data_IF_332094576879
#
_entry.id   IF_332094576879
#
_cell.length_a   1.000
_cell.length_b   1.000
_cell.length_c   1.000
_cell.angle_alpha   90.00
_cell.angle_beta   90.00
_cell.angle_gamma   90.00
#
_symmetry.space_group_name_H-M   'P 1'
#
loop_
_entity.id
_entity.type
_entity.pdbx_description
1 polymer ?
#
# COMPACT_ATOMS: atom_id res chain seq x y z
N UNK A 1 -4.53 6.29 7.59
CA UNK A 1 -4.12 6.73 5.94
C UNK A 1 -2.75 7.18 6.41
N UNK A 2 -2.43 7.99 7.58
CA UNK A 2 -0.84 8.75 7.36
C UNK A 2 0.34 7.73 7.41
N UNK A 3 0.13 6.37 7.61
CA UNK A 3 1.19 5.05 7.48
C UNK A 3 1.26 4.77 6.07
N UNK A 4 0.56 5.29 5.06
CA UNK A 4 0.54 4.77 3.51
C UNK A 4 1.96 5.94 3.49
N UNK A 5 1.70 7.44 3.32
CA UNK A 5 3.11 7.78 3.07
C UNK A 5 4.67 7.24 3.48
N UNK A 6 4.52 6.55 4.26
CA UNK A 6 5.62 5.55 4.75
C UNK A 6 6.09 4.47 4.06
N UNK A 7 4.73 3.68 3.54
CA UNK A 7 5.04 2.58 3.26
C UNK A 7 4.57 2.34 1.45
N UNK A 8 4.37 3.30 1.62
CA UNK A 8 4.31 3.57 -0.55
C UNK A 8 5.56 3.54 -0.60
N UNK A 9 6.62 4.84 -0.40
CA UNK A 9 7.24 5.16 -0.74
C UNK A 9 8.71 3.30 -0.01
N UNK A 10 7.88 2.82 0.48
CA UNK A 10 9.04 1.32 0.26
C UNK A 10 8.66 0.62 -0.24
N UNK A 11 7.57 0.17 -0.89
CA UNK A 11 7.10 -0.60 -1.59
C UNK A 11 7.06 -0.32 -3.06
N UNK A 12 7.27 1.28 -3.09
CA UNK A 12 7.84 1.41 -4.48
C UNK A 12 9.80 2.05 -4.89
N UNK A 13 10.17 1.75 -3.95
CA UNK A 13 11.61 1.90 -4.01
C UNK A 13 12.15 0.68 -4.48
N UNK A 14 12.00 -0.38 -5.19
CA UNK A 14 12.80 -1.20 -5.49
C UNK A 14 13.31 -0.88 -7.28
N UNK A 15 14.05 -1.26 -7.21
CA UNK A 15 14.52 -1.03 -8.92
C UNK A 15 13.45 -2.07 -9.88
N UNK A 16 13.62 -1.70 -11.11
CA UNK A 16 12.51 -2.24 -12.14
C UNK A 16 13.41 -3.17 -12.95
N UNK A 17 12.99 -4.24 -13.65
CA UNK A 17 13.54 -4.80 -14.92
C UNK A 17 14.97 -4.54 -15.75
N UNK A 18 15.14 -3.08 -15.60
CA UNK A 18 16.25 -2.69 -15.57
C UNK A 18 17.12 -1.93 -15.24
N UNK A 19 16.50 -1.92 -13.78
CA UNK A 19 17.75 -2.11 -12.75
C UNK A 19 17.45 -0.16 -12.82
N UNK A 20 16.69 0.42 -13.04
CA UNK A 20 16.41 1.96 -12.60
C UNK A 20 15.24 1.85 -11.48
N UNK A 21 15.30 3.14 -10.51
CA UNK A 21 14.69 3.83 -9.88
C UNK A 21 13.15 4.60 -10.34
N UNK A 22 12.07 4.26 -9.63
CA UNK A 22 11.18 5.59 -9.76
C UNK A 22 11.54 7.07 -9.51
N UNK A 23 11.43 8.41 -10.11
CA UNK A 23 11.84 9.31 -9.61
C UNK A 23 13.48 9.61 -10.55
N UNK A 24 13.68 8.11 -11.03
CA UNK A 24 14.99 8.57 -11.77
C UNK A 24 16.11 8.54 -10.80
N UNK A 25 17.41 8.71 -10.93
CA UNK A 25 18.76 8.47 -10.07
C UNK A 25 19.15 7.07 -9.87
N UNK A 26 20.90 7.18 -9.42
CA UNK A 26 21.25 6.12 -8.88
C UNK A 26 20.58 5.22 -7.65
N UNK A 27 19.70 5.54 -7.19
CA UNK A 27 18.90 5.11 -5.94
C UNK A 27 17.75 5.14 -5.64
N UNK A 28 17.18 4.86 -4.49
CA UNK A 28 15.77 4.76 -4.51
C UNK A 28 15.47 6.29 -3.73
N UNK A 29 14.57 6.84 -4.48
CA UNK A 29 14.05 8.33 -4.58
C UNK A 29 12.54 8.54 -3.48
N UNK A 30 12.95 7.85 -1.99
CA UNK A 30 11.27 7.89 -1.61
C UNK A 30 10.94 9.13 -1.17
N UNK A 31 11.46 10.25 -1.29
CA UNK A 31 11.02 11.62 -0.59
C UNK A 31 10.38 12.16 -2.24
N UNK A 32 10.78 11.70 -2.94
CA UNK A 32 10.26 11.62 -4.09
C UNK A 32 8.33 11.35 -4.44
N UNK A 33 8.98 9.98 -3.79
CA UNK A 33 7.53 8.60 -4.10
C UNK A 33 6.66 9.04 -2.74
N UNK A 34 7.28 9.58 -1.62
CA UNK A 34 6.52 10.38 -0.55
C UNK A 34 5.87 11.38 -0.61
N UNK A 35 6.57 12.35 -1.48
CA UNK A 35 5.99 14.17 -2.15
C UNK A 35 4.49 13.66 -3.03
N UNK A 36 4.56 12.58 -3.89
CA UNK A 36 3.72 12.57 -4.64
C UNK A 36 2.55 11.83 -4.58
N UNK A 37 2.86 10.55 -3.05
CA UNK A 37 1.48 10.39 -2.62
C UNK A 37 1.06 11.25 -1.75
N UNK A 38 1.51 11.99 -0.97
CA UNK A 38 0.66 12.89 -0.17
C UNK A 38 -0.11 13.95 -1.20
N UNK A 39 0.58 14.53 -1.93
CA UNK A 39 0.06 15.21 -2.99
C UNK A 39 -1.38 14.52 -3.51
N UNK A 40 -1.17 13.55 -4.11
CA UNK A 40 -2.62 12.67 -4.84
C UNK A 40 -3.36 12.49 -4.04
N UNK A 41 -3.28 11.78 -2.40
CA UNK A 41 -4.19 11.48 -1.26
C UNK A 41 -4.69 13.12 -0.73
N UNK A 42 -4.18 13.81 -0.49
CA UNK A 42 -4.70 15.38 -0.03
C UNK A 42 -5.34 15.77 -1.66
N UNK A 43 -5.12 15.67 -2.82
CA UNK A 43 -6.01 16.25 -3.55
C UNK A 43 -7.27 15.31 -4.05
N UNK A 44 -7.08 14.05 -4.05
CA UNK A 44 -8.06 13.34 -4.05
C UNK A 44 -8.98 13.12 -2.81
N UNK A 45 -8.75 13.17 -1.54
CA UNK A 45 -9.36 13.88 -0.39
C UNK A 45 -9.93 14.71 -0.52
N UNK A 46 -9.63 16.01 -0.76
CA UNK A 46 -10.73 17.11 -1.00
C UNK A 46 -11.02 16.72 -1.85
N UNK A 47 -11.14 16.40 -2.90
CA UNK A 47 -12.61 16.00 -3.91
C UNK A 47 -13.49 15.11 -3.58
N UNK A 48 -13.01 13.95 -2.59
CA UNK A 48 -13.88 13.23 -2.06
C UNK A 48 -14.79 13.98 -1.68
N UNK A 49 -14.51 15.02 -0.26
CA UNK A 49 -15.32 15.53 0.39
C UNK A 49 -15.69 16.40 0.26
N UNK A 50 -15.49 17.38 -0.62
CA UNK A 50 -16.35 18.86 -1.39
C UNK A 50 -16.79 18.26 -2.95
N UNK A 51 -16.92 17.54 -3.57
CA UNK A 51 -17.41 16.93 -5.00
C UNK A 51 -18.19 15.86 -4.42
N UNK A 52 -18.01 14.65 -3.94
CA UNK A 52 -18.47 13.78 -3.65
C UNK A 52 -19.22 13.53 -2.60
N UNK A 53 -19.38 14.25 -1.41
CA UNK A 53 -19.94 15.11 -0.42
C UNK A 53 -19.63 13.53 0.68
N UNK A 54 -18.30 13.16 0.71
CA UNK A 54 -18.27 11.46 1.27
C UNK A 54 -17.27 11.80 2.06
N UNK A 55 -17.31 11.75 3.39
CA UNK A 55 -16.04 12.10 4.62
C UNK A 55 -15.07 10.93 4.78
N UNK A 56 -14.65 10.62 3.92
CA UNK A 56 -13.45 9.33 3.58
C UNK A 56 -12.57 10.02 2.92
N UNK A 57 -11.30 9.60 3.91
CA UNK A 57 -9.91 10.03 3.01
C UNK A 57 -9.30 8.81 2.39
N UNK A 58 -8.86 9.37 0.69
CA UNK A 58 -8.52 8.62 -0.26
C UNK A 58 -6.85 8.32 0.00
N UNK A 59 -6.16 6.95 -0.42
CA UNK A 59 -4.88 7.12 -0.38
C UNK A 59 -4.56 5.69 -1.30
N UNK A 60 -3.55 5.85 -1.96
CA UNK A 60 -3.20 4.42 -2.81
C UNK A 60 -3.37 3.60 -2.26
N UNK A 61 -4.17 2.40 -3.04
CA UNK A 61 -3.89 0.78 -2.30
C UNK A 61 -2.53 0.57 -2.55
N UNK A 62 -2.90 -0.23 -1.31
CA UNK A 62 -1.01 -1.07 -0.93
C UNK A 62 -1.18 -2.57 -1.77
N UNK A 63 -2.50 -2.99 -1.67
CA UNK A 63 -2.19 -4.75 -2.67
C UNK A 63 -2.06 -3.68 -4.12
N UNK A 64 -2.17 -2.70 -5.27
CA UNK A 64 -2.15 -2.40 -6.00
C UNK A 64 -0.88 -2.05 -6.59
N UNK A 65 -0.08 -1.17 -5.45
CA UNK A 65 1.05 -0.88 -5.35
C UNK A 65 1.96 -2.31 -5.57
N UNK A 66 1.78 -2.94 -4.75
CA UNK A 66 2.79 -4.32 -4.60
C UNK A 66 2.70 -5.07 -6.01
N UNK A 67 1.76 -5.33 -6.29
CA UNK A 67 0.68 -6.08 -7.33
C UNK A 67 2.20 -5.32 -8.67
N UNK A 68 1.92 -3.78 -9.12
CA UNK A 68 2.99 -3.25 -9.54
C UNK A 68 4.27 -3.09 -9.44
N UNK A 69 4.98 -3.24 -8.21
CA UNK A 69 6.40 -2.77 -7.59
C UNK A 69 7.04 -4.50 -8.07
N UNK A 70 6.01 -5.63 -7.75
CA UNK A 70 6.63 -6.89 -7.20
C UNK A 70 6.26 -7.94 -8.38
N UNK A 71 5.47 -7.57 -9.52
CA UNK A 71 5.08 -8.11 -10.59
C UNK A 71 5.46 -7.38 -12.06
N UNK A 72 4.87 -6.49 -12.33
CA UNK A 72 4.11 -5.53 -13.38
C UNK A 72 5.80 -5.42 -13.53
N UNK A 73 6.39 -4.09 -12.72
CA UNK A 73 7.75 -4.15 -13.31
C UNK A 73 8.61 -4.99 -12.95
N UNK A 74 8.93 -5.64 -13.09
CA UNK A 74 10.14 -7.08 -12.72
C UNK A 74 9.50 -7.69 -14.23
N UNK A 75 8.82 -7.36 -15.17
CA UNK A 75 8.46 -8.51 -16.42
C UNK A 75 9.90 -7.83 -17.23
N UNK A 76 10.40 -8.63 -17.80
CA UNK A 76 11.38 -8.54 -19.22
C UNK A 76 11.12 -7.27 -19.82
N UNK A 77 12.46 -6.16 -19.30
CA UNK A 77 12.16 -4.85 -19.94
C UNK A 77 11.35 -3.84 -19.51
N UNK A 78 10.52 -4.09 -18.68
CA UNK A 78 9.45 -3.22 -17.96
C UNK A 78 10.46 -2.05 -17.20
N UNK A 79 9.93 -1.16 -17.65
CA UNK A 79 10.59 0.16 -16.30
C UNK A 79 9.06 0.62 -15.48
N UNK A 80 9.75 1.05 -14.81
CA UNK A 80 8.25 2.44 -13.60
C UNK A 80 7.66 2.95 -14.50
N UNK A 81 8.08 3.96 -15.75
CA UNK A 81 6.95 4.63 -16.61
C UNK A 81 6.22 3.54 -17.09
N UNK A 82 6.54 2.47 -17.87
CA UNK A 82 5.76 1.86 -18.42
C UNK A 82 4.27 0.93 -17.59
N UNK A 83 4.98 0.87 -16.53
CA UNK A 83 4.47 0.06 -15.00
C UNK A 83 3.11 1.23 -15.06
N UNK A 84 3.31 2.35 -14.44
CA UNK A 84 2.62 3.62 -14.59
C UNK A 84 1.75 4.01 -15.43
N UNK A 85 2.26 3.15 -16.90
CA UNK A 85 1.63 3.45 -18.18
C UNK A 85 0.10 2.61 -18.07
N UNK A 86 0.29 1.25 -17.19
CA UNK A 86 -0.68 0.32 -17.04
C UNK A 86 -1.52 0.82 -16.05
N UNK A 87 -1.43 1.58 -15.12
CA UNK A 87 -1.79 1.73 -14.30
C UNK A 87 -2.96 3.38 -14.66
N UNK A 88 -2.45 4.03 -15.46
CA UNK A 88 -2.94 4.93 -16.26
C UNK A 88 -3.81 4.42 -16.99
N UNK A 89 -3.57 3.85 -17.55
CA UNK A 89 -4.52 2.50 -18.87
C UNK A 89 -5.61 2.00 -18.14
N UNK A 90 -5.73 1.85 -16.92
CA UNK A 90 -6.40 0.99 -15.88
C UNK A 90 -7.45 2.35 -15.65
N UNK A 91 -7.12 2.98 -14.85
CA UNK A 91 -7.84 4.35 -14.34
C UNK A 91 -8.52 4.83 -15.30
N UNK A 92 -7.97 5.21 -16.86
CA UNK A 92 -9.29 5.09 -17.87
C UNK A 92 -10.30 4.10 -18.35
N UNK A 93 -9.94 3.58 -18.29
CA UNK A 93 -11.29 2.03 -17.78
C UNK A 93 -11.86 2.57 -17.04
N UNK A 94 -12.03 2.39 -15.69
CA UNK A 94 -12.52 2.78 -14.62
C UNK A 94 -13.39 3.64 -15.03
N UNK A 95 -12.54 4.93 -15.49
CA UNK A 95 -13.43 6.73 -15.50
C UNK A 95 -15.01 6.22 -17.03
N UNK A 96 -14.22 5.36 -18.25
CA UNK A 96 -15.12 4.64 -18.90
C UNK A 96 -16.39 3.95 -18.35
N UNK A 97 -16.09 3.15 -17.46
CA UNK A 97 -17.05 2.38 -16.65
C UNK A 97 -17.60 2.81 -15.72
N UNK A 98 -17.63 4.26 -15.15
CA UNK A 98 -18.52 4.76 -14.15
C UNK A 98 -19.36 5.63 -15.24
N UNK A 99 -18.79 5.72 -16.16
CA UNK A 99 -19.58 7.37 -16.97
C UNK A 99 -20.86 6.63 -17.65
N UNK A 100 -20.33 5.20 -18.08
CA UNK A 100 -21.30 4.27 -18.94
C UNK A 100 -22.19 3.52 -17.55
N UNK A 101 -22.24 3.47 -16.61
CA UNK A 101 -23.23 3.07 -15.46
C UNK A 101 -22.64 1.65 -15.38
N UNK A 102 -21.88 0.77 -15.93
CA UNK A 102 -21.60 -0.37 -15.98
C UNK A 102 -20.70 -0.52 -14.47
N UNK A 103 -20.36 -0.03 -14.17
CA UNK A 103 -19.41 -0.34 -12.74
C UNK A 103 -20.67 -0.57 -11.84
N UNK A 104 -21.83 -0.42 -11.73
CA UNK A 104 -22.83 -0.47 -10.88
C UNK A 104 -23.43 -1.80 -11.24
N UNK A 105 -23.92 -1.70 -12.21
CA UNK A 105 -24.12 -2.85 -12.86
C UNK A 105 -22.86 -4.35 -12.55
N UNK A 106 -22.03 -4.25 -12.60
CA UNK A 106 -20.99 -5.16 -12.19
C UNK A 106 -21.10 -5.33 -10.35
N UNK A 107 -21.22 -4.17 -9.42
CA UNK A 107 -21.42 -3.93 -8.35
C UNK A 107 -22.66 -4.71 -7.35
N UNK A 108 -24.01 -4.72 -8.60
CA UNK A 108 -24.98 -4.91 -8.47
C UNK A 108 -25.27 -6.97 -8.74
N UNK A 109 -24.49 -7.47 -9.69
CA UNK A 109 -24.28 -8.64 -10.07
C UNK A 109 -23.18 -9.51 -8.55
N UNK A 110 -22.24 -8.92 -7.91
CA UNK A 110 -21.98 -9.12 -7.14
C UNK A 110 -22.09 -9.62 -5.76
N UNK A 111 -22.30 -10.70 -5.71
CA UNK A 111 -23.43 -11.16 -4.14
C UNK A 111 -22.72 -10.79 -2.82
N UNK A 112 -23.50 -10.57 -2.01
CA UNK A 112 -22.45 -10.15 -0.56
C UNK A 112 -21.71 -11.03 0.30
N UNK A 113 -22.17 -12.47 0.01
CA UNK A 113 -20.87 -13.50 0.65
C UNK A 113 -19.49 -12.83 -0.03
N UNK A 114 -19.55 -12.75 -1.55
CA UNK A 114 -17.81 -12.36 -2.57
C UNK A 114 -17.70 -11.41 -1.79
N UNK A 115 -18.19 -9.98 -1.56
CA UNK A 115 -17.87 -8.67 -1.07
C UNK A 115 -17.49 -8.95 0.37
N UNK A 116 -17.87 -9.70 1.32
CA UNK A 116 -17.34 -9.93 3.22
C UNK A 116 -16.12 -10.58 2.55
N UNK A 117 -15.86 -11.83 1.73
CA UNK A 117 -14.77 -12.54 1.60
C UNK A 117 -13.31 -12.25 1.16
N UNK A 118 -13.83 -10.67 0.18
CA UNK A 118 -12.93 -9.87 -0.05
C UNK A 118 -12.60 -9.02 0.67
N UNK A 119 -13.04 -8.59 1.56
CA UNK A 119 -12.94 -7.74 2.43
C UNK A 119 -11.73 -8.59 3.40
N UNK A 120 -12.85 -9.59 4.01
CA UNK A 120 -11.77 -10.50 4.79
C UNK A 120 -10.09 -10.62 4.24
N UNK A 121 -9.91 -11.03 2.53
CA UNK A 121 -9.38 -11.21 2.17
C UNK A 121 -7.48 -9.69 1.60
N UNK A 122 -8.31 -8.92 1.61
CA UNK A 122 -7.77 -8.01 2.18
C UNK A 122 -7.04 -7.45 3.85
N UNK A 123 -7.69 -7.86 4.86
CA UNK A 123 -7.31 -7.82 6.06
C UNK A 123 -6.40 -8.78 6.07
N UNK A 124 -6.12 -10.27 5.39
CA UNK A 124 -5.26 -10.89 5.84
C UNK A 124 -4.12 -10.69 5.10
N UNK A 125 -4.39 -10.14 3.75
CA UNK A 125 -3.49 -9.77 3.08
C UNK A 125 -2.28 -8.69 3.99
N UNK A 126 -3.10 -7.06 4.36
CA UNK A 126 -2.55 -6.17 4.88
C UNK A 126 -1.69 -7.15 6.11
N UNK A 127 -2.43 -7.90 6.87
CA UNK A 127 -1.98 -8.62 8.07
C UNK A 127 -0.36 -9.26 7.09
N UNK A 128 -0.77 -10.19 6.69
CA UNK A 128 0.77 -10.86 6.01
C UNK A 128 1.87 -9.66 5.43
N UNK A 129 1.65 -8.79 4.86
CA UNK A 129 2.71 -7.46 4.98
C UNK A 129 2.87 -7.30 5.94
N UNK A 130 2.60 -6.75 7.38
CA UNK A 130 2.47 -6.84 8.63
C UNK A 130 3.61 -7.61 9.17
N UNK A 131 3.32 -9.05 8.88
CA UNK A 131 4.13 -9.87 9.62
C UNK A 131 5.43 -10.11 8.70
N UNK A 132 5.63 -10.09 6.93
CA UNK A 132 7.12 -9.95 6.76
C UNK A 132 7.48 -8.54 7.04
N UNK A 133 7.37 -7.00 7.18
CA UNK A 133 7.33 -6.24 7.60
C UNK A 133 8.10 -6.69 9.00
N UNK A 134 7.69 -6.80 9.99
CA UNK A 134 8.24 -7.07 11.15
C UNK A 134 8.99 -7.96 11.35
N UNK A 135 9.81 -8.80 10.30
CA UNK A 135 10.55 -10.19 10.12
C UNK A 135 9.90 -11.54 10.93
N UNK A 136 8.78 -11.46 10.81
CA UNK A 136 8.41 -13.07 11.59
C UNK A 136 8.11 -14.06 9.95
N UNK A 137 8.00 -13.61 9.63
CA UNK A 137 7.79 -14.04 7.39
C UNK A 137 9.12 -13.68 6.82
N UNK A 138 10.06 -14.74 6.45
CA UNK A 138 11.00 -13.87 5.48
C UNK A 138 11.00 -15.00 3.78
N UNK A 139 11.43 -14.69 2.76
CA UNK A 139 11.61 -15.23 1.87
C UNK A 139 12.61 -16.64 2.58
N UNK A 140 12.20 -17.70 1.97
CA UNK A 140 13.50 -18.86 2.19
C UNK A 140 14.58 -18.23 1.28
N UNK A 141 15.72 -18.68 1.78
CA UNK A 141 17.25 -18.77 1.29
C UNK A 141 16.80 -19.69 -0.19
N UNK A 142 17.97 -19.32 -1.20
CA UNK A 142 17.15 -20.06 -2.21
C UNK A 142 17.25 -21.45 -2.41
N UNK A 143 17.39 -22.31 -1.57
CA UNK A 143 17.24 -23.88 -1.46
C UNK A 143 16.21 -24.73 -2.15
N UNK A 144 16.71 -25.50 -3.28
CA UNK A 144 15.66 -26.13 -4.01
C UNK A 144 14.14 -26.89 -3.16
N UNK A 145 15.05 -27.95 -1.65
CA UNK A 145 13.87 -27.97 -0.89
C UNK A 145 12.97 -27.22 0.03
N UNK A 146 13.13 -26.26 -0.12
CA UNK A 146 13.01 -25.21 1.27
C UNK A 146 11.76 -24.67 1.02
N UNK A 147 10.76 -24.27 1.85
CA UNK A 147 9.31 -24.08 1.52
C UNK A 147 9.76 -22.31 1.50
N UNK A 148 8.83 -21.71 0.01
CA UNK A 148 8.83 -20.19 -0.20
C UNK A 148 8.91 -19.29 0.87
N UNK A 149 8.60 -19.79 1.52
CA UNK A 149 8.81 -18.73 3.13
C UNK A 149 9.02 -19.35 4.06
N UNK A 150 9.56 -18.89 5.10
CA UNK A 150 10.13 -19.32 6.46
C UNK A 150 9.57 -18.14 7.98
N UNK A 151 9.58 -18.75 8.86
CA UNK A 151 9.22 -17.84 9.80
C UNK A 151 10.62 -18.31 10.38
N UNK A 152 10.54 -17.17 11.16
CA UNK A 152 12.48 -16.12 11.64
C UNK A 152 13.37 -16.04 11.11
N UNK A 153 13.92 -14.65 11.23
CA UNK A 153 15.58 -14.44 10.69
C UNK A 153 16.38 -15.76 11.71
N UNK A 154 17.11 -16.85 10.69
CA UNK A 154 17.68 -18.13 11.17
C UNK A 154 17.33 -18.29 12.02
N UNK A 155 15.97 -19.23 12.06
CA UNK A 155 15.09 -20.05 13.12
C UNK A 155 14.56 -18.91 14.33
N UNK A 156 15.43 -17.53 15.13
CA UNK A 156 15.23 -17.25 16.01
C UNK A 156 14.62 -15.89 15.85
N UNK A 157 13.12 -16.26 16.66
CA UNK A 157 12.32 -14.52 16.88
C UNK A 157 12.61 -14.02 18.19
N UNK A 158 13.99 -14.13 18.42
CA UNK A 158 14.83 -13.12 19.22
C UNK A 158 15.18 -11.91 18.85
N UNK A 159 14.90 -10.84 18.12
CA UNK A 159 15.06 -9.70 17.85
C UNK A 159 14.86 -8.44 18.50
N UNK A 160 15.31 -7.29 18.81
CA UNK A 160 15.12 -6.25 18.96
C UNK A 160 13.54 -5.84 18.12
N UNK A 161 13.62 -5.87 16.67
CA UNK A 161 12.67 -5.17 15.94
C UNK A 161 11.64 -6.24 16.04
N UNK A 162 11.69 -7.16 16.48
CA UNK A 162 10.39 -8.15 16.65
C UNK A 162 9.57 -7.30 17.77
N UNK A 163 10.25 -7.28 19.11
CA UNK A 163 10.36 -6.41 20.47
C UNK A 163 9.48 -5.82 20.21
N UNK A 164 9.83 -4.70 19.95
CA UNK A 164 9.33 -3.17 19.08
C UNK A 164 8.02 -3.37 18.34
N UNK A 165 7.54 -4.41 17.46
CA UNK A 165 6.65 -5.05 16.97
C UNK A 165 5.77 -4.97 17.64
N UNK A 166 5.88 -6.44 18.80
CA UNK A 166 5.06 -7.17 18.91
C UNK A 166 4.42 -5.77 20.92
N UNK A 167 5.58 -4.93 20.92
CA UNK A 167 5.05 -3.93 22.27
C UNK A 167 4.30 -2.78 21.45
N UNK A 168 4.54 -2.73 20.22
CA UNK A 168 3.62 -1.47 19.90
C UNK A 168 2.00 -1.86 19.29
N UNK A 169 2.32 -3.26 18.89
CA UNK A 169 1.03 -4.07 18.49
C UNK A 169 -0.15 -4.28 19.60
N UNK A 170 1.08 -4.50 21.10
CA UNK A 170 -0.18 -5.03 22.09
C UNK A 170 -0.56 -3.33 22.83
N UNK A 171 0.42 -2.45 22.55
CA UNK A 171 -0.39 -1.13 23.11
C UNK A 171 -1.50 -0.59 21.93
N UNK A 172 -1.29 -0.92 21.09
CA UNK A 172 -2.28 -0.57 20.27
C UNK A 172 -3.70 -1.18 20.39
N UNK A 173 -3.30 -2.08 20.24
CA UNK A 173 -4.63 -3.33 20.84
C UNK A 173 -5.49 -3.07 22.09
N UNK A 174 -4.55 -2.89 22.96
CA UNK A 174 -5.20 -2.50 24.61
C UNK A 174 -5.65 -0.81 24.24
N UNK A 175 -5.14 0.27 23.31
CA UNK A 175 -6.52 1.51 23.61
C UNK A 175 -7.25 1.05 22.42
N UNK A 176 -7.22 0.42 21.52
CA UNK A 176 -8.18 0.22 20.70
C UNK A 176 -9.62 -0.42 21.90
N UNK A 177 -9.08 -1.60 22.17
CA UNK A 177 -10.35 -2.36 23.72
C UNK A 177 -10.79 -1.39 24.50
N UNK A 178 -10.11 0.21 24.75
CA UNK A 178 -10.05 0.88 25.74
C UNK A 178 -10.89 2.39 24.94
N UNK A 179 -11.55 2.27 23.78
CA UNK A 179 -11.82 3.11 23.11
C UNK A 179 -11.64 4.49 22.73
N UNK A 180 -9.76 4.64 22.85
CA UNK A 180 -9.21 5.57 22.81
C UNK A 180 -8.93 5.79 21.70
N UNK A 181 -9.53 7.33 21.21
CA UNK A 181 -9.40 8.51 19.73
C UNK A 181 -8.14 8.42 19.48
N UNK A 182 -7.53 7.77 18.67
CA UNK A 182 -6.21 7.63 17.92
C UNK A 182 -5.50 6.77 18.43
N UNK A 183 -5.71 5.45 19.03
CA UNK A 183 -5.31 4.36 19.41
C UNK A 183 -3.80 4.08 18.20
N UNK A 184 -4.10 3.71 16.95
CA UNK A 184 -3.31 3.34 15.91
C UNK A 184 -2.19 4.48 15.75
N UNK A 185 -2.56 5.75 15.78
CA UNK A 185 -1.39 7.18 15.61
C UNK A 185 -0.61 6.66 17.01
N UNK A 186 -1.15 6.65 18.20
CA UNK A 186 -0.01 6.80 19.82
C UNK A 186 0.55 5.23 19.67
N UNK A 187 0.08 4.43 18.87
CA UNK A 187 0.90 3.07 19.14
C UNK A 187 2.05 3.30 18.25
N UNK A 188 1.61 4.20 16.75
CA UNK A 188 2.87 3.92 15.85
C UNK A 188 3.95 5.10 16.62
N UNK A 189 3.71 6.18 16.91
CA UNK A 189 4.71 6.98 18.08
C UNK A 189 5.23 6.61 18.74
N UNK A 190 4.61 5.69 19.34
CA UNK A 190 5.21 5.03 20.88
C UNK A 190 6.25 3.54 20.50
N UNK A 191 6.12 2.99 19.33
CA UNK A 191 6.93 2.28 18.60
C UNK A 191 7.85 2.91 18.11
N UNK A 192 7.68 3.66 17.11
CA UNK A 192 8.88 4.81 16.95
C UNK A 192 10.08 5.13 17.67
N UNK A 193 9.02 5.45 19.30
CA UNK A 193 10.33 5.74 20.00
C UNK A 193 10.97 4.96 20.56
N UNK A 194 10.53 3.77 20.52
CA UNK A 194 11.19 2.57 20.93
C UNK A 194 11.89 2.38 20.24
N UNK A 195 11.97 2.03 19.29
CA UNK A 195 12.63 1.91 17.69
C UNK A 195 14.00 2.63 18.08
N UNK A 196 13.36 3.82 18.16
CA UNK A 196 14.87 4.82 18.21
C UNK A 196 15.56 4.82 19.62
N UNK A 197 15.31 4.31 20.72
CA UNK A 197 15.68 3.96 21.83
C UNK A 197 16.61 3.42 21.63
N UNK A 198 16.23 1.88 21.17
CA UNK A 198 16.40 0.47 20.89
C UNK A 198 17.57 1.03 20.34
N UNK A 199 17.50 1.62 19.00
CA UNK A 199 19.12 1.64 18.14
C UNK A 199 19.92 2.51 18.77
N UNK A 200 19.61 3.69 19.53
CA UNK A 200 20.92 4.63 20.04
C UNK A 200 21.35 3.75 21.50
N UNK A 201 20.67 2.94 22.13
CA UNK A 201 21.65 1.66 22.74
C UNK A 201 22.19 0.64 22.91
N UNK A 202 21.75 -0.37 21.69
CA UNK A 202 22.02 -1.35 21.28
C UNK A 202 22.87 -1.44 19.84
N UNK A 203 22.73 -0.30 19.17
CA UNK A 203 22.93 -0.18 17.98
C UNK A 203 22.82 -1.80 17.15
N UNK A 204 21.45 -1.72 17.16
CA UNK A 204 21.05 -3.18 16.53
C UNK A 204 21.23 -3.04 14.76
N UNK A 205 21.64 -2.47 14.17
CA UNK A 205 21.31 -1.74 12.76
C UNK A 205 23.00 -2.07 12.33
N UNK A 206 23.75 -2.43 13.19
CA UNK A 206 25.26 -2.77 13.29
C UNK A 206 25.54 -4.50 13.36
N UNK A 207 24.11 -5.20 13.49
CA UNK A 207 24.68 -6.35 13.51
C UNK A 207 24.17 -7.13 12.27
N UNK A 208 25.09 -8.56 12.19
CA UNK A 208 24.97 -8.90 10.58
C UNK A 208 23.39 -9.89 10.47
N UNK A 209 23.08 -10.06 11.82
CA UNK A 209 21.48 -10.74 11.77
C UNK A 209 20.61 -10.26 12.79
N UNK A 210 19.39 -10.13 12.76
CA UNK A 210 18.34 -9.62 13.42
C UNK A 210 17.85 -8.18 13.45
N UNK A 211 18.94 -7.40 12.13
CA UNK A 211 18.35 -6.26 12.70
C UNK A 211 17.28 -5.20 11.93
N UNK A 212 17.44 -4.17 11.52
CA UNK A 212 15.93 -4.10 10.98
C UNK A 212 16.08 -3.64 9.96
N UNK A 213 14.65 -4.64 9.27
CA UNK A 213 14.34 -4.95 7.79
C UNK A 213 14.04 -3.83 7.06
N UNK A 214 13.69 -2.73 7.07
CA UNK A 214 13.30 -2.02 6.37
C UNK A 214 13.99 -0.93 6.59
N UNK A 215 14.40 0.30 7.28
CA UNK A 215 15.38 1.14 7.30
C UNK A 215 15.22 1.26 8.85
N UNK A 216 16.51 1.38 8.99
CA UNK A 216 17.39 2.01 10.26
C UNK A 216 16.72 3.16 10.96
N UNK A 217 16.23 2.85 11.93
CA UNK A 217 15.60 4.12 12.81
C UNK A 217 16.29 5.19 13.45
N UNK A 218 16.42 6.20 12.78
CA UNK A 218 17.71 7.46 12.68
C UNK A 218 16.90 9.42 13.37
N UNK A 219 17.21 9.86 13.72
CA UNK A 219 16.66 10.99 13.13
C UNK A 219 17.57 11.77 12.42
N UNK A 220 17.37 11.70 10.86
CA UNK A 220 18.65 12.24 10.63
C UNK A 220 18.08 13.35 8.75
N UNK A 221 19.04 13.93 8.99
CA UNK A 221 17.73 14.98 8.09
C UNK A 221 17.50 16.10 8.49
N UNK A 222 16.68 17.54 7.55
CA UNK A 222 16.26 18.67 8.63
C UNK A 222 14.34 18.37 8.29
N UNK A 223 13.57 18.03 10.05
CA UNK A 223 12.71 17.68 10.00
C UNK A 223 11.78 18.26 8.71
N UNK A 224 11.80 19.37 8.28
CA UNK A 224 10.89 20.19 7.18
C UNK A 224 11.84 20.34 5.61
N UNK A 225 11.63 19.20 4.73
CA UNK A 225 12.36 19.60 3.47
C UNK A 225 11.30 20.05 2.44
N UNK A 226 11.65 20.53 1.49
CA UNK A 226 11.05 21.18 0.13
C UNK A 226 10.52 19.80 -0.18
N UNK A 227 9.09 20.05 -0.79
CA UNK A 227 8.59 18.71 -1.49
C UNK A 227 9.28 18.48 -2.93
N UNK A 228 10.14 17.13 -3.34
CA UNK A 228 10.44 16.71 -4.63
C UNK A 228 9.13 15.80 -5.37
N UNK A 229 9.11 16.93 -6.84
CA UNK A 229 8.34 15.99 -7.58
C UNK A 229 8.82 15.20 -8.26
N UNK A 230 9.98 14.58 -8.48
CA UNK A 230 10.65 14.19 -9.72
C UNK A 230 9.76 12.99 -10.25
N UNK A 231 8.85 12.14 -9.66
CA UNK A 231 8.20 11.15 -9.86
C UNK A 231 6.92 11.58 -10.85
N UNK A 232 6.19 12.94 -10.56
CA UNK A 232 5.08 13.56 -11.60
C UNK A 232 5.14 12.95 -13.14
N UNK A 233 4.53 12.94 -13.20
CA UNK A 233 4.58 12.83 -15.32
C UNK A 233 5.49 11.36 -15.88
N UNK A 234 6.39 10.93 -14.80
CA UNK A 234 7.16 9.55 -15.33
C UNK A 234 6.12 8.27 -15.50
N UNK A 235 5.40 8.55 -16.56
CA UNK A 235 4.29 8.00 -17.04
C UNK A 235 4.63 7.33 -18.36
N UNK A 236 4.55 6.25 -19.40
CA UNK A 236 4.67 6.00 -20.31
C UNK A 236 3.52 5.05 -21.23
N UNK A 237 2.37 5.89 -21.25
CA UNK A 237 1.05 4.45 -21.73
C UNK A 237 1.28 3.65 -23.13
N UNK A 238 2.08 3.75 -23.93
CA UNK A 238 2.28 3.08 -25.01
C UNK A 238 3.40 2.01 -24.49
N UNK A 239 4.53 2.68 -23.72
CA UNK A 239 5.99 1.94 -23.81
C UNK A 239 5.53 0.27 -23.35
N UNK A 240 4.70 -0.02 -22.78
CA UNK A 240 4.18 -1.54 -21.81
C UNK A 240 4.06 -2.24 -23.87
N UNK A 241 3.25 -1.95 -24.03
CA UNK A 241 2.72 -2.47 -25.77
C UNK A 241 3.60 -3.36 -26.53
N UNK A 242 5.15 -2.10 -26.58
CA UNK A 242 5.66 -2.91 -27.34
C UNK A 242 7.09 -3.57 -27.20
N UNK A 243 6.62 -3.56 -25.67
CA UNK A 243 7.60 -4.70 -24.94
C UNK A 243 6.94 -6.29 -24.52
N UNK A 244 5.60 -6.09 -24.19
CA UNK A 244 4.97 -7.19 -23.84
C UNK A 244 3.89 -7.46 -24.42
N UNK A 245 3.82 -6.50 -25.80
CA UNK A 245 2.92 -7.01 -26.70
C UNK A 245 1.01 -6.80 -26.66
N UNK A 246 -0.06 -6.47 -27.50
CA UNK A 246 -1.62 -5.77 -26.88
C UNK A 246 -1.67 -6.77 -25.87
N UNK A 247 -2.21 -8.22 -26.36
CA UNK A 247 -2.72 -9.12 -25.48
C UNK A 247 -2.31 -9.23 -23.93
N UNK A 248 -1.15 -9.25 -23.71
CA UNK A 248 -0.12 -9.11 -22.44
C UNK A 248 -0.78 -8.36 -21.49
N UNK A 249 -0.57 -6.78 -22.25
CA UNK A 249 -0.86 -5.02 -21.65
C UNK A 249 -2.17 -5.56 -21.12
N UNK A 250 -3.16 -5.64 -22.28
CA UNK A 250 -4.96 -5.85 -22.25
C UNK A 250 -5.16 -6.83 -20.71
N UNK A 251 -4.75 -8.06 -20.44
CA UNK A 251 -4.89 -8.86 -19.63
C UNK A 251 -4.09 -8.30 -18.32
N UNK A 252 -2.96 -7.72 -18.25
CA UNK A 252 -2.93 -6.78 -17.11
C UNK A 252 -3.30 -5.99 -16.60
N UNK A 253 -3.34 -5.04 -17.82
CA UNK A 253 -4.43 -3.70 -17.84
C UNK A 253 -5.88 -4.63 -16.29
N UNK A 254 -6.43 -5.30 -16.95
CA UNK A 254 -7.65 -6.22 -16.68
C UNK A 254 -7.42 -6.72 -15.40
N UNK A 255 -6.46 -7.72 -15.20
CA UNK A 255 -6.04 -7.95 -13.76
C UNK A 255 -6.24 -7.05 -12.71
N UNK A 256 -5.27 -5.30 -12.89
CA UNK A 256 -4.85 -4.65 -12.23
C UNK A 256 -6.62 -3.90 -11.67
N UNK A 257 -7.47 -3.85 -13.06
CA UNK A 257 -8.36 -2.88 -12.46
C UNK A 257 -9.71 -3.95 -12.12
N UNK A 258 -9.67 -5.16 -11.97
CA UNK A 258 -10.27 -6.05 -11.61
C UNK A 258 -10.06 -6.05 -9.61
N UNK A 259 -8.33 -5.98 -9.64
CA UNK A 259 -8.09 -6.06 -8.37
C UNK A 259 -8.42 -4.27 -7.47
N UNK A 260 -8.25 -3.16 -8.35
CA UNK A 260 -8.59 -1.82 -8.13
C UNK A 260 -9.97 -2.09 -7.72
N UNK A 261 -11.20 -2.14 -8.36
CA UNK A 261 -12.32 -2.43 -8.14
C UNK A 261 -12.68 -3.24 -6.82
N UNK A 262 -12.42 -4.06 -6.77
CA UNK A 262 -13.14 -5.22 -5.67
C UNK A 262 -12.08 -4.50 -4.33
N UNK A 263 -10.81 -3.94 -4.74
CA UNK A 263 -10.40 -3.23 -3.11
C UNK A 263 -10.86 -2.06 -2.82
N UNK A 264 -11.24 -1.59 -3.61
CA UNK A 264 -12.49 0.29 -3.70
C UNK A 264 -13.44 -0.55 -3.29
N UNK A 265 -14.31 -1.19 -3.08
CA UNK A 265 -15.55 -1.66 -3.14
C UNK A 265 -15.67 -2.53 -1.60
N UNK A 266 -14.34 -3.30 -1.51
CA UNK A 266 -14.22 -3.86 -0.37
C UNK A 266 -14.22 -2.56 0.64
N UNK A 267 -13.03 -1.94 0.57
CA UNK A 267 -12.96 -0.67 1.54
C UNK A 267 -14.20 0.09 1.85
N UNK A 268 -14.86 0.83 0.87
CA UNK A 268 -15.84 1.44 0.78
C UNK A 268 -17.07 0.86 1.53
N UNK A 269 -17.50 -0.41 1.21
CA UNK A 269 -18.64 -0.90 1.79
C UNK A 269 -17.84 -0.82 3.71
N UNK A 270 -16.61 -1.68 3.89
CA UNK A 270 -16.10 -2.09 5.34
C UNK A 270 -16.43 -0.88 6.18
N UNK A 271 -15.80 0.48 5.46
CA UNK A 271 -15.79 1.79 6.34
C UNK A 271 -16.85 2.29 6.06
N UNK A 272 -17.60 1.75 5.08
CA UNK A 272 -18.91 2.88 5.00
C UNK A 272 -19.96 2.61 5.99
N UNK A 273 -20.05 0.99 6.38
CA UNK A 273 -20.83 0.37 7.89
C UNK A 273 -20.10 0.85 8.99
N UNK A 274 -19.03 0.68 9.17
CA UNK A 274 -18.29 1.62 10.49
C UNK A 274 -18.52 3.00 10.13
N UNK A 275 -18.74 3.63 9.78
CA UNK A 275 -19.28 5.18 9.91
C UNK A 275 -20.45 5.54 9.88
N UNK A 276 -21.87 4.35 9.65
CA UNK A 276 -22.90 4.36 9.35
C UNK A 276 -23.46 5.05 8.39
N UNK A 277 -22.70 5.01 7.28
CA UNK A 277 -22.55 5.76 5.85
C UNK A 277 -23.80 4.78 4.90
N UNK A 278 -23.80 4.15 4.99
CA UNK A 278 -24.64 2.99 4.41
C UNK A 278 -26.37 2.96 4.74
N UNK A 279 -27.15 3.33 3.53
CA UNK A 279 -28.51 2.88 3.84
C UNK A 279 -29.02 1.36 4.21
N UNK A 280 -30.35 1.40 4.79
CA UNK A 280 -30.70 0.02 5.24
C UNK A 280 -30.81 -1.03 3.64
N UNK A 281 -30.12 -1.06 2.61
CA UNK A 281 -29.98 -1.69 1.40
C UNK A 281 -28.28 -1.96 1.39
N UNK A 282 -27.68 -0.98 2.17
CA UNK A 282 -26.29 -1.47 2.34
C UNK A 282 -25.81 -0.63 1.17
N UNK A 283 -26.60 0.30 0.71
CA UNK A 283 -26.26 1.28 -0.54
C UNK A 283 -25.64 2.82 0.06
N UNK A 284 -24.42 3.23 -0.24
CA UNK A 284 -23.79 4.44 0.20
C UNK A 284 -24.84 5.43 0.00
N UNK A 285 -25.32 6.29 0.80
CA UNK A 285 -26.17 7.59 0.91
C UNK A 285 -25.79 8.60 0.27
N UNK A 286 -25.70 8.03 -1.00
CA UNK A 286 -25.64 9.36 -2.35
C UNK A 286 -26.80 10.05 -2.34
N UNK A 287 -26.53 11.51 -2.28
CA UNK A 287 -27.88 12.05 -3.24
C UNK A 287 -29.21 12.33 -2.58
N UNK A 288 -29.76 11.88 -1.32
CA UNK A 288 -30.48 12.29 -0.51
C UNK A 288 -30.35 13.83 -0.07
N UNK A 289 -29.48 14.49 0.59
CA UNK A 289 -29.54 15.93 0.97
C UNK A 289 -29.16 16.84 -0.39
N UNK A 290 -30.24 16.71 -1.18
CA UNK A 290 -30.75 18.10 -1.90
C UNK A 290 -32.23 18.09 -2.01
#
# INVERSE_FOLDING_TARGET
MVYILVLNPIILSGPDSTGAYLGGGSGPNKAAIAAGTALVAGVMSILMGGVADFPLALAAGLGLNTMVAATIVQLPGMTWADGMGIVVIEGVVIVLLVLTGLREAIFRAVPRYLRTAISVGIGLFVTFVGLVNAGIVHKSPDRVDSPPLVFAVNGSLSTWPLLVFVAGLALTAVLMVRRVNGAILIGIVFSTACALIVEALFKVSAKPSGGWGLTTPALKGSPVTAPDFATLGQVSPLGSFHKLGIVAVVVLSFSVMLADFFDTMGTMVAVGAEGDLLDESERLTWGQRT
#
